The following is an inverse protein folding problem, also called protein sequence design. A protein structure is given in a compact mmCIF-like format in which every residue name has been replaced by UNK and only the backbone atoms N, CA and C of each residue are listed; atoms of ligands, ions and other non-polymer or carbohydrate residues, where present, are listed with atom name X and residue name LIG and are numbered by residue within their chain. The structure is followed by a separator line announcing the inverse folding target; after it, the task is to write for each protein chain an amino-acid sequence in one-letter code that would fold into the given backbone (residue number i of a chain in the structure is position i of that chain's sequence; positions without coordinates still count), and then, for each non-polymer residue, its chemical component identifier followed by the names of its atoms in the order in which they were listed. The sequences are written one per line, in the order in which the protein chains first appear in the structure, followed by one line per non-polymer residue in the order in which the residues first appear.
data_IF_709265622663
#
_entry.id   IF_709265622663
#
_cell.length_a   1.000
_cell.length_b   1.000
_cell.length_c   1.000
_cell.angle_alpha   90.00
_cell.angle_beta   90.00
_cell.angle_gamma   90.00
#
_symmetry.space_group_name_H-M   'P 1'
#
loop_
_entity.id
_entity.type
_entity.pdbx_description
1 polymer ?
#
# COMPACT_ATOMS: atom_id res chain seq x y z
N UNK A 1 12.29 5.47 -19.41
CA UNK A 1 13.66 5.93 -18.85
C UNK A 1 14.10 7.06 -20.36
N UNK A 2 14.68 7.63 -20.55
CA UNK A 2 15.48 8.64 -21.28
C UNK A 2 16.46 7.43 -21.94
N UNK A 3 17.39 6.57 -21.66
CA UNK A 3 18.35 5.79 -21.93
C UNK A 3 17.42 4.50 -22.63
N UNK A 4 16.46 3.72 -22.45
CA UNK A 4 15.98 2.77 -23.57
C UNK A 4 15.72 3.30 -24.75
N UNK A 5 14.50 4.82 -24.72
CA UNK A 5 14.25 5.31 -26.16
C UNK A 5 15.44 5.98 -26.98
N UNK A 6 16.71 5.80 -26.45
CA UNK A 6 17.82 5.81 -26.84
C UNK A 6 18.74 4.51 -28.05
N UNK A 7 18.35 3.45 -26.79
CA UNK A 7 18.60 1.93 -27.95
C UNK A 7 18.60 1.75 -29.37
N UNK A 8 17.26 2.41 -29.58
CA UNK A 8 17.05 2.09 -30.96
C UNK A 8 16.78 0.67 -31.50
N UNK A 9 16.17 -0.40 -30.86
CA UNK A 9 16.21 -1.58 -30.56
C UNK A 9 15.38 -2.41 -31.71
N UNK A 10 15.91 -3.33 -32.40
CA UNK A 10 14.98 -3.74 -33.92
C UNK A 10 13.90 -4.60 -33.81
N UNK A 11 14.13 -4.92 -32.21
CA UNK A 11 12.51 -5.85 -31.71
C UNK A 11 12.00 -5.07 -30.76
N UNK A 12 11.19 -5.22 -29.82
CA UNK A 12 10.29 -4.53 -28.32
C UNK A 12 9.29 -5.27 -28.26
N UNK A 13 10.14 -5.96 -26.74
CA UNK A 13 8.23 -6.72 -26.47
C UNK A 13 8.12 -6.40 -25.09
N UNK A 14 6.92 -5.67 -24.52
CA UNK A 14 6.79 -4.72 -22.97
C UNK A 14 5.91 -5.98 -22.47
N UNK A 15 6.15 -6.45 -21.54
CA UNK A 15 5.50 -7.20 -20.82
C UNK A 15 4.90 -6.34 -19.48
N UNK A 16 3.87 -6.28 -19.10
CA UNK A 16 3.49 -5.31 -17.42
C UNK A 16 2.37 -5.91 -17.02
N UNK A 17 1.68 -6.12 -16.16
CA UNK A 17 0.71 -6.15 -15.28
C UNK A 17 -0.30 -4.97 -15.13
N UNK A 18 0.52 -3.98 -15.14
CA UNK A 18 -0.06 -2.66 -15.30
C UNK A 18 0.98 -1.43 -15.89
N UNK A 19 0.48 -1.94 -16.95
CA UNK A 19 0.78 -0.61 -18.05
C UNK A 19 0.80 0.70 -17.76
N UNK A 20 0.27 0.94 -17.55
CA UNK A 20 -0.52 2.42 -17.11
C UNK A 20 -0.43 3.27 -15.33
N UNK A 21 -0.40 1.87 -15.06
CA UNK A 21 -0.27 2.42 -12.93
C UNK A 21 -1.55 3.28 -12.99
N UNK A 22 -2.46 3.15 -13.18
CA UNK A 22 -3.47 4.43 -13.54
C UNK A 22 -3.54 5.62 -13.78
N UNK A 23 -2.35 5.80 -14.55
CA UNK A 23 -1.63 7.03 -15.24
C UNK A 23 -1.89 7.01 -16.67
N UNK A 24 -2.80 6.96 -17.82
CA UNK A 24 -2.25 7.14 -19.37
C UNK A 24 -0.83 7.73 -19.78
N UNK A 25 -0.62 9.34 -18.75
CA UNK A 25 0.36 9.82 -19.70
C UNK A 25 1.58 9.06 -19.21
N UNK A 26 1.47 7.70 -19.18
CA UNK A 26 2.82 7.17 -18.57
C UNK A 26 3.15 6.28 -19.85
N UNK A 27 2.36 5.68 -20.91
CA UNK A 27 2.23 5.66 -21.92
C UNK A 27 2.89 6.15 -22.72
N UNK A 28 3.36 7.51 -22.83
CA UNK A 28 3.93 7.86 -23.87
C UNK A 28 5.74 7.12 -24.57
N UNK A 29 6.01 7.00 -23.27
CA UNK A 29 7.79 6.39 -23.44
C UNK A 29 7.40 4.89 -23.81
N UNK A 30 6.33 4.26 -23.72
CA UNK A 30 5.94 2.93 -24.13
C UNK A 30 5.91 2.80 -25.59
N UNK A 31 4.48 3.77 -25.85
CA UNK A 31 4.29 3.59 -27.48
C UNK A 31 5.60 4.45 -28.41
N UNK A 32 6.11 5.19 -27.73
CA UNK A 32 7.03 5.77 -28.40
C UNK A 32 8.19 4.71 -29.00
N UNK A 33 8.45 3.49 -27.65
CA UNK A 33 9.28 2.61 -27.78
C UNK A 33 8.93 1.44 -28.60
N UNK A 34 7.74 1.34 -29.15
CA UNK A 34 7.04 0.17 -30.02
C UNK A 34 6.94 1.24 -31.32
N UNK A 35 7.47 2.19 -31.34
CA UNK A 35 7.17 2.95 -32.97
C UNK A 35 6.51 4.23 -33.37
N UNK A 36 5.18 4.39 -32.06
CA UNK A 36 4.64 5.77 -32.22
C UNK A 36 5.68 6.68 -31.97
N UNK A 37 5.55 7.79 -33.51
CA UNK A 37 6.10 8.98 -33.76
C UNK A 37 5.83 10.17 -33.10
N UNK A 38 5.20 10.27 -31.69
CA UNK A 38 4.68 11.48 -31.14
C UNK A 38 5.32 11.44 -30.38
N UNK A 39 5.79 13.14 -29.76
CA UNK A 39 6.48 13.87 -29.52
C UNK A 39 5.75 14.13 -28.11
N UNK A 40 6.11 14.64 -27.30
CA UNK A 40 5.64 14.27 -25.41
C UNK A 40 4.14 15.37 -25.51
N UNK A 41 4.60 16.86 -26.38
CA UNK A 41 3.49 17.64 -25.77
C UNK A 41 2.51 17.49 -26.66
N UNK A 42 2.57 17.02 -27.87
CA UNK A 42 1.40 16.49 -28.74
C UNK A 42 0.30 15.27 -28.52
N UNK A 43 1.43 14.51 -27.56
CA UNK A 43 0.62 13.53 -26.40
C UNK A 43 -0.13 13.94 -25.69
N UNK A 44 0.29 14.69 -24.77
CA UNK A 44 -0.22 15.63 -23.46
C UNK A 44 -1.57 16.22 -23.81
N UNK A 45 -1.00 17.04 -24.97
CA UNK A 45 -2.50 17.84 -25.53
C UNK A 45 -3.57 17.13 -25.90
N UNK A 46 -3.32 15.92 -26.85
CA UNK A 46 -3.87 15.05 -27.09
C UNK A 46 -4.93 14.02 -25.78
N UNK A 47 -4.27 13.68 -25.05
CA UNK A 47 -4.86 12.75 -23.70
C UNK A 47 -4.88 13.33 -22.80
N UNK A 48 -4.13 13.94 -22.41
CA UNK A 48 -4.09 14.52 -20.80
C UNK A 48 -4.88 15.75 -20.51
N UNK A 49 -5.84 15.17 -19.32
CA UNK A 49 -6.52 17.20 -19.15
C UNK A 49 -5.35 17.55 -17.90
N UNK A 50 -5.27 18.98 -18.10
CA UNK A 50 -4.29 19.51 -17.38
C UNK A 50 -4.79 21.08 -16.50
N UNK A 51 -4.81 21.27 -15.24
CA UNK A 51 -5.30 22.35 -14.13
C UNK A 51 -4.23 22.83 -14.23
N UNK A 52 -4.38 24.38 -13.81
CA UNK A 52 -3.17 25.15 -12.65
C UNK A 52 -4.01 25.00 -11.48
N UNK A 53 -3.21 24.92 -10.15
CA UNK A 53 -3.62 25.21 -9.31
C UNK A 53 -2.35 26.09 -8.59
N UNK A 54 -3.17 26.97 -8.13
CA UNK A 54 -2.36 28.07 -7.41
C UNK A 54 -2.09 27.39 -5.58
N UNK A 55 -0.82 27.28 -5.23
CA UNK A 55 -0.72 26.90 -3.94
C UNK A 55 -0.41 28.18 -3.26
N UNK A 56 -1.02 28.03 -1.72
CA UNK A 56 -0.79 29.04 -0.88
C UNK A 56 0.38 30.31 -0.78
N UNK A 57 1.44 29.83 -1.51
CA UNK A 57 2.84 30.41 -1.66
C UNK A 57 2.35 31.41 -3.11
N UNK A 58 1.62 31.60 -3.51
CA UNK A 58 1.92 31.79 -4.63
C UNK A 58 2.08 31.29 -6.02
N UNK A 59 2.65 30.08 -5.77
CA UNK A 59 2.78 29.38 -6.89
C UNK A 59 2.26 28.65 -7.76
N UNK A 60 2.03 28.81 -8.98
CA UNK A 60 1.31 27.65 -9.93
C UNK A 60 1.96 26.42 -10.46
N UNK A 61 1.36 25.83 -10.21
CA UNK A 61 1.74 24.16 -10.48
C UNK A 61 0.60 23.75 -11.31
N UNK A 62 0.85 23.18 -12.38
CA UNK A 62 -0.16 22.05 -13.69
C UNK A 62 -0.58 20.89 -12.88
N UNK A 63 -1.64 20.45 -12.69
CA UNK A 63 -1.63 19.24 -12.05
C UNK A 63 -2.61 18.64 -12.94
N UNK A 64 -2.47 17.04 -13.17
CA UNK A 64 -3.36 16.51 -14.26
C UNK A 64 -4.52 15.89 -13.55
N UNK A 65 -5.91 16.65 -14.01
CA UNK A 65 -7.16 16.69 -13.60
C UNK A 65 -7.88 15.16 -13.93
N UNK A 66 -7.66 14.72 -15.30
CA UNK A 66 -8.42 13.90 -16.18
C UNK A 66 -7.41 12.96 -17.34
N UNK A 67 -8.55 12.39 -18.29
CA UNK A 67 -8.43 11.71 -19.35
C UNK A 67 -9.06 12.31 -20.37
N UNK A 68 -8.52 12.80 -21.66
CA UNK A 68 -9.67 12.92 -22.65
C UNK A 68 -9.13 11.50 -24.03
N UNK A 69 -10.40 11.62 -24.82
CA UNK A 69 -10.10 10.69 -25.92
C UNK A 69 -9.46 9.45 -25.67
N UNK A 70 -9.99 8.60 -24.66
CA UNK A 70 -9.26 7.44 -23.97
C UNK A 70 -9.56 6.68 -24.91
N UNK A 71 -10.66 6.24 -25.31
CA UNK A 71 -11.09 4.90 -26.41
C UNK A 71 -10.41 5.33 -27.68
N UNK A 72 -10.34 6.64 -28.44
CA UNK A 72 -9.28 6.62 -29.25
C UNK A 72 -7.56 6.41 -28.80
N UNK A 73 -6.96 6.46 -27.54
CA UNK A 73 -5.92 5.94 -27.15
C UNK A 73 -5.63 4.49 -26.97
N UNK A 74 -6.55 3.55 -26.50
CA UNK A 74 -6.99 1.98 -26.85
C UNK A 74 -6.52 1.41 -28.22
N UNK A 75 -7.32 2.25 -28.88
CA UNK A 75 -7.51 1.39 -30.77
C UNK A 75 -6.24 1.88 -31.13
N UNK A 76 -5.10 2.94 -30.72
CA UNK A 76 -3.89 2.91 -31.22
C UNK A 76 -3.12 2.01 -30.47
N UNK A 77 -3.41 1.54 -29.19
CA UNK A 77 -2.61 0.67 -28.32
C UNK A 77 -2.50 -0.37 -29.29
N UNK A 78 -3.73 -1.15 -29.92
CA UNK A 78 -3.84 -1.99 -30.71
C UNK A 78 -3.20 -2.34 -31.91
N UNK A 79 -3.30 -1.13 -32.54
CA UNK A 79 -2.65 -0.67 -33.88
C UNK A 79 -1.25 -0.70 -33.60
N UNK A 80 -0.82 -1.09 -32.24
CA UNK A 80 0.75 -0.91 -31.90
C UNK A 80 0.86 -1.92 -31.58
N UNK A 81 0.30 -3.05 -31.50
CA UNK A 81 0.35 -4.40 -31.00
C UNK A 81 0.21 -4.88 -29.86
N UNK A 82 -0.41 -3.78 -29.06
CA UNK A 82 -1.38 -4.31 -27.51
C UNK A 82 -1.67 -5.34 -27.28
N UNK A 83 -1.40 -6.27 -26.52
CA UNK A 83 -2.97 -7.40 -26.39
C UNK A 83 -2.39 -7.11 -24.94
N UNK A 84 -4.10 -7.35 -25.13
CA UNK A 84 -4.80 -6.78 -23.74
C UNK A 84 -5.82 -8.52 -22.50
N UNK A 85 -4.77 -9.20 -21.83
CA UNK A 85 -5.77 -10.24 -21.47
C UNK A 85 -5.84 -10.35 -20.11
N UNK A 86 -6.79 -10.61 -19.49
CA UNK A 86 -7.40 -10.48 -17.65
C UNK A 86 -7.04 -11.93 -17.46
N UNK A 87 -6.10 -12.02 -16.44
CA UNK A 87 -6.51 -13.23 -15.77
C UNK A 87 -7.57 -14.59 -15.76
N UNK A 88 -8.73 -13.76 -15.87
CA UNK A 88 -9.83 -14.29 -15.91
C UNK A 88 -10.71 -15.02 -17.12
N UNK A 89 -10.18 -14.56 -18.20
CA UNK A 89 -10.02 -14.83 -19.85
C UNK A 89 -8.89 -16.45 -19.82
N UNK A 90 -7.47 -16.13 -19.25
CA UNK A 90 -6.80 -17.44 -19.33
C UNK A 90 -6.60 -18.65 -18.40
N UNK A 91 -6.64 -18.34 -17.35
CA UNK A 91 -6.92 -19.42 -15.72
C UNK A 91 -8.34 -18.86 -15.22
N UNK A 92 -8.95 -20.41 -15.11
CA UNK A 92 -9.89 -20.37 -13.96
C UNK A 92 -9.65 -19.71 -12.72
N UNK A 93 -9.86 -19.26 -12.04
CA UNK A 93 -9.51 -19.06 -10.76
C UNK A 93 -10.67 -19.09 -9.69
N UNK A 94 -10.39 -19.23 -8.32
CA UNK A 94 -11.00 -19.25 -7.04
C UNK A 94 -12.00 -17.89 -7.17
N UNK A 95 -13.43 -18.56 -6.53
CA UNK A 95 -13.81 -17.26 -6.54
C UNK A 95 -13.34 -16.51 -5.47
N UNK A 96 -13.05 -14.71 -5.62
CA UNK A 96 -12.48 -13.90 -4.66
C UNK A 96 -13.66 -13.04 -3.86
N UNK A 97 -13.27 -13.60 -2.51
CA UNK A 97 -14.50 -13.19 -1.29
C UNK A 97 -13.89 -12.18 -0.60
N UNK A 98 -14.58 -10.83 -0.62
CA UNK A 98 -13.82 -9.94 0.52
C UNK A 98 -14.83 -9.55 1.41
N UNK A 99 -14.27 -10.02 2.41
CA UNK A 99 -14.83 -9.58 4.16
C UNK A 99 -14.43 -8.59 4.77
N UNK A 100 -14.94 -7.47 4.83
CA UNK A 100 -14.66 -6.31 5.58
C UNK A 100 -15.20 -6.33 7.25
N UNK A 101 -14.18 -6.27 7.71
CA UNK A 101 -13.98 -6.21 9.59
C UNK A 101 -13.90 -4.34 10.21
N UNK A 102 -15.38 -4.11 10.66
CA UNK A 102 -15.61 -2.65 11.14
C UNK A 102 -15.28 -2.62 12.49
N UNK A 103 -13.92 -2.04 12.51
CA UNK A 103 -13.63 -1.88 14.06
C UNK A 103 -14.17 -0.18 14.86
N UNK A 104 -14.12 0.34 15.93
CA UNK A 104 -14.68 1.36 16.56
C UNK A 104 -13.59 1.90 16.62
N UNK A 105 -13.52 3.54 16.66
CA UNK A 105 -12.64 4.07 16.75
C UNK A 105 -12.14 4.22 18.55
N UNK A 106 -10.83 4.23 18.57
CA UNK A 106 -10.62 3.97 20.10
C UNK A 106 -10.83 5.82 20.65
N UNK A 107 -10.60 5.90 21.81
CA UNK A 107 -10.65 6.91 22.67
C UNK A 107 -9.52 7.06 22.60
N UNK A 108 -8.52 7.03 22.72
CA UNK A 108 -6.96 7.25 22.18
C UNK A 108 -6.44 8.28 20.98
N UNK A 109 -7.22 7.48 19.89
CA UNK A 109 -7.72 7.95 18.88
C UNK A 109 -8.11 9.60 18.52
N UNK A 110 -9.69 9.54 19.53
CA UNK A 110 -10.25 10.70 19.16
C UNK A 110 -9.52 11.70 19.92
N UNK A 111 -8.87 11.64 21.75
CA UNK A 111 -8.34 12.11 21.99
C UNK A 111 -7.01 13.16 21.69
N UNK A 112 -6.71 11.99 21.03
CA UNK A 112 -5.05 12.26 19.84
C UNK A 112 -5.54 13.62 19.03
N UNK A 113 -6.68 12.92 18.13
CA UNK A 113 -7.41 14.06 16.95
C UNK A 113 -6.92 15.58 17.73
N UNK A 114 -8.30 16.13 18.75
CA UNK A 114 -8.33 16.72 19.31
C UNK A 114 -7.49 17.54 20.40
N UNK A 115 -6.11 16.91 20.48
CA UNK A 115 -5.51 17.42 21.60
C UNK A 115 -4.05 17.20 20.65
N UNK A 116 -4.00 16.90 19.82
CA UNK A 116 -2.09 16.58 19.24
C UNK A 116 -1.28 16.04 20.20
N UNK A 117 -1.85 15.69 20.88
CA UNK A 117 -1.18 14.83 22.54
C UNK A 117 -1.45 13.58 22.84
N UNK A 118 -0.99 12.31 22.80
CA UNK A 118 -1.54 11.53 23.86
C UNK A 118 0.17 10.83 24.91
N UNK A 119 0.27 10.38 26.07
CA UNK A 119 0.72 9.44 26.31
C UNK A 119 -0.11 7.76 26.48
N UNK A 120 0.68 7.35 25.77
CA UNK A 120 -0.02 6.08 25.81
C UNK A 120 0.72 4.61 26.30
N UNK A 121 0.01 4.10 27.38
CA UNK A 121 0.59 2.78 27.60
C UNK A 121 0.22 1.57 26.82
N UNK A 122 1.55 1.20 26.08
CA UNK A 122 1.67 0.26 25.59
C UNK A 122 1.21 -1.60 25.95
N UNK A 123 1.40 -1.70 27.54
CA UNK A 123 1.56 -3.31 27.76
C UNK A 123 -0.03 -3.47 27.55
N UNK A 124 -0.76 -2.72 27.88
CA UNK A 124 -2.32 -3.74 28.23
C UNK A 124 -3.13 -3.34 26.85
N UNK A 125 -2.24 -3.29 25.70
CA UNK A 125 -2.93 -3.87 24.27
C UNK A 125 -3.63 -5.23 24.42
N UNK A 126 -2.60 -5.72 24.80
CA UNK A 126 -3.05 -7.38 24.26
C UNK A 126 -2.63 -8.39 25.51
N UNK A 127 -3.73 -8.50 26.19
CA UNK A 127 -3.39 -9.88 27.60
C UNK A 127 -3.02 -10.96 26.72
N UNK A 128 -1.55 -11.37 26.76
CA UNK A 128 -1.87 -12.74 26.89
C UNK A 128 -1.71 -13.67 28.29
N UNK A 129 -1.92 -15.02 28.25
CA UNK A 129 -2.62 -15.77 29.32
C UNK A 129 -1.63 -15.57 30.21
N UNK A 130 -0.29 -15.77 29.79
CA UNK A 130 1.19 -15.68 31.22
C UNK A 130 1.71 -14.25 30.65
N UNK A 131 1.35 -13.24 31.66
CA UNK A 131 1.64 -11.72 31.16
C UNK A 131 3.17 -11.64 32.08
N UNK A 132 3.57 -13.33 32.93
CA UNK A 132 4.76 -13.38 33.49
C UNK A 132 6.49 -12.72 32.18
N UNK A 133 5.98 -12.96 31.68
CA UNK A 133 7.59 -13.18 30.30
C UNK A 133 7.59 -11.73 29.47
N UNK A 134 6.72 -10.43 30.21
CA UNK A 134 6.75 -9.71 28.72
C UNK A 134 7.76 -8.22 28.78
N UNK A 135 8.84 -8.84 29.15
CA UNK A 135 9.96 -7.90 29.32
C UNK A 135 11.05 -8.28 27.84
N UNK A 136 9.95 -8.28 27.02
CA UNK A 136 10.99 -8.34 25.92
C UNK A 136 11.16 -6.95 25.26
N UNK A 137 12.41 -6.67 24.76
CA UNK A 137 13.08 -5.35 24.63
C UNK A 137 12.66 -4.43 23.77
N UNK A 138 11.41 -5.16 22.80
CA UNK A 138 11.22 -4.75 21.23
C UNK A 138 9.86 -3.72 21.37
N UNK A 139 9.41 -3.67 22.96
CA UNK A 139 8.34 -2.96 22.64
C UNK A 139 8.46 -1.54 24.09
N UNK A 140 8.04 -0.79 23.47
CA UNK A 140 8.27 0.72 24.48
C UNK A 140 6.80 0.39 25.49
N UNK A 141 7.26 0.70 26.23
CA UNK A 141 5.87 0.56 27.69
C UNK A 141 4.94 1.41 27.49
N UNK A 142 5.86 2.85 27.15
CA UNK A 142 4.86 4.18 27.54
C UNK A 142 5.69 4.39 25.85
N UNK A 143 4.67 5.46 25.56
CA UNK A 143 5.10 6.21 23.94
C UNK A 143 4.37 7.48 24.21
N UNK A 144 4.83 8.70 24.14
CA UNK A 144 4.54 10.01 24.21
C UNK A 144 4.43 10.73 22.39
N UNK A 145 3.23 10.83 22.37
CA UNK A 145 2.56 10.80 21.04
C UNK A 145 2.97 12.31 20.74
N UNK A 146 3.00 13.45 19.95
CA UNK A 146 3.24 14.29 19.68
C UNK A 146 2.77 15.09 18.22
N UNK A 147 1.57 15.33 17.66
CA UNK A 147 1.40 15.68 16.96
C UNK A 147 1.74 17.05 16.46
N UNK A 148 2.98 17.65 16.52
CA UNK A 148 3.55 18.95 16.00
C UNK A 148 3.54 19.53 14.82
N UNK A 149 2.88 19.14 13.53
CA UNK A 149 2.86 19.29 12.46
C UNK A 149 2.05 17.84 11.66
N UNK A 150 1.31 17.97 10.54
CA UNK A 150 0.11 17.38 9.77
C UNK A 150 0.70 15.85 9.84
N UNK A 151 2.35 15.57 9.27
CA UNK A 151 2.96 14.70 8.48
C UNK A 151 3.06 13.79 10.03
N UNK A 152 3.24 13.87 10.90
CA UNK A 152 3.73 13.49 12.22
C UNK A 152 2.21 13.10 12.91
N UNK A 153 1.44 13.77 13.00
CA UNK A 153 0.22 13.82 13.09
C UNK A 153 -0.69 12.45 12.59
N UNK A 154 -0.72 13.02 10.83
CA UNK A 154 -1.03 11.70 10.66
C UNK A 154 -0.20 10.16 10.73
N UNK A 155 0.93 10.01 10.75
CA UNK A 155 1.89 8.90 11.13
C UNK A 155 1.12 8.32 12.57
N UNK A 156 1.05 8.91 13.61
CA UNK A 156 0.57 8.53 14.96
C UNK A 156 -1.16 8.08 14.83
N UNK A 157 -1.44 8.94 14.14
CA UNK A 157 -3.18 8.62 13.68
C UNK A 157 -3.17 7.25 13.04
N UNK A 158 -2.08 6.51 11.88
CA UNK A 158 -2.34 5.09 11.42
C UNK A 158 -1.68 4.32 12.16
N UNK A 159 -0.67 4.81 13.51
CA UNK A 159 -0.21 4.01 14.35
C UNK A 159 -1.46 3.57 15.43
N UNK A 160 -2.21 4.42 15.58
CA UNK A 160 -2.94 4.72 16.98
C UNK A 160 -4.62 3.57 16.33
N UNK A 161 -4.53 3.68 14.55
CA UNK A 161 -5.26 2.45 14.09
C UNK A 161 -4.35 1.31 13.71
N UNK A 162 -3.36 0.87 13.92
CA UNK A 162 -2.57 -0.23 13.12
C UNK A 162 -2.54 -0.65 14.93
N UNK A 163 -1.05 -0.78 15.06
CA UNK A 163 -0.09 -1.40 15.79
C UNK A 163 -0.69 -1.00 16.94
N UNK A 164 -1.44 0.09 17.81
CA UNK A 164 -2.03 -0.06 18.60
C UNK A 164 -3.82 -0.05 19.42
N UNK A 165 -3.84 -0.64 18.32
CA UNK A 165 -5.49 -0.63 18.57
C UNK A 165 -6.26 -2.17 19.05
N UNK A 166 -6.35 -2.05 19.87
CA UNK A 166 -6.90 -3.70 20.83
C UNK A 166 -7.82 -4.16 19.57
N UNK A 167 -8.63 -4.04 19.61
CA UNK A 167 -9.99 -4.96 18.93
C UNK A 167 -9.34 -5.34 17.56
N UNK A 168 -8.56 -4.33 16.99
CA UNK A 168 -7.47 -5.11 15.86
C UNK A 168 -7.01 -6.46 15.86
N UNK A 169 -5.75 -6.56 16.93
CA UNK A 169 -5.43 -7.23 17.33
C UNK A 169 -5.87 -8.92 17.94
N UNK A 170 -7.40 -7.88 18.82
CA UNK A 170 -8.41 -9.53 18.86
C UNK A 170 -9.08 -9.87 18.09
N UNK A 171 -9.25 -9.08 16.89
CA UNK A 171 -9.86 -9.62 15.68
C UNK A 171 -8.69 -10.52 14.85
N UNK A 172 -7.40 -9.74 14.95
CA UNK A 172 -6.59 -10.66 14.03
C UNK A 172 -6.19 -12.37 14.98
N UNK A 173 -6.36 -12.58 16.32
CA UNK A 173 -6.19 -14.01 17.19
C UNK A 173 -7.43 -14.35 16.38
N UNK A 174 -8.80 -13.78 16.55
CA UNK A 174 -10.40 -14.49 16.36
C UNK A 174 -9.77 -14.93 15.08
N UNK A 175 -9.24 -14.45 13.37
CA UNK A 175 -9.25 -14.63 12.78
C UNK A 175 -7.95 -15.95 12.64
N UNK A 176 -7.00 -15.74 13.04
CA UNK A 176 -5.83 -17.23 13.44
C UNK A 176 -6.74 -18.23 14.09
N UNK A 177 -7.48 -18.42 14.94
CA UNK A 177 -8.24 -19.18 15.86
C UNK A 177 -9.25 -20.09 14.93
N UNK A 178 -10.02 -18.98 13.60
CA UNK A 178 -10.65 -19.67 12.93
C UNK A 178 -10.87 -20.19 11.96
N UNK A 179 -9.75 -20.53 11.16
CA UNK A 179 -8.97 -20.88 10.15
C UNK A 179 -7.20 -22.11 10.26
N UNK A 180 -7.21 -23.03 9.48
CA UNK A 180 -6.12 -23.52 9.91
C UNK A 180 -5.24 -23.17 8.24
N UNK A 181 -5.82 -22.53 7.30
CA UNK A 181 -5.05 -22.15 6.66
C UNK A 181 -3.83 -20.98 6.44
N UNK A 182 -3.24 -21.05 5.51
CA UNK A 182 -2.04 -20.42 5.55
C UNK A 182 -2.34 -18.67 5.03
N UNK A 183 -1.69 -17.32 5.84
CA UNK A 183 -2.83 -16.33 5.99
C UNK A 183 -1.28 -15.52 5.51
N UNK A 184 -1.26 -14.76 4.57
CA UNK A 184 -0.86 -13.92 3.92
C UNK A 184 -1.33 -11.96 4.73
N UNK A 185 -0.10 -11.88 5.24
CA UNK A 185 -1.07 -10.57 6.75
C UNK A 185 0.28 -9.27 6.20
N UNK A 186 -0.14 -7.99 5.70
CA UNK A 186 0.27 -6.89 5.35
C UNK A 186 0.02 -6.10 5.76
N UNK A 187 1.02 -4.90 7.23
CA UNK A 187 1.42 -4.34 8.09
C UNK A 187 1.78 -3.34 7.72
N UNK A 188 2.26 -2.57 8.54
CA UNK A 188 2.82 -0.57 8.09
C UNK A 188 3.87 -0.68 9.17
N UNK A 189 3.80 -1.22 10.38
CA UNK A 189 5.23 -0.85 11.27
C UNK A 189 5.80 -1.89 11.83
N UNK A 190 6.83 -2.08 12.07
CA UNK A 190 7.89 -3.11 12.82
C UNK A 190 7.16 -3.16 14.23
N UNK A 191 6.66 -2.36 14.95
CA UNK A 191 6.05 -2.99 16.50
C UNK A 191 4.90 -3.41 16.09
N UNK A 192 3.77 -3.16 15.17
CA UNK A 192 2.70 -3.80 14.60
C UNK A 192 3.17 -5.32 14.09
N UNK A 193 4.37 -5.27 13.27
CA UNK A 193 4.66 -6.68 12.81
C UNK A 193 5.29 -8.00 14.39
N UNK A 194 5.82 -7.41 15.37
CA UNK A 194 6.27 -7.71 16.47
C UNK A 194 5.34 -8.06 17.15
N UNK A 195 4.21 -6.83 17.61
CA UNK A 195 3.04 -7.49 18.00
C UNK A 195 1.98 -8.44 17.65
N UNK A 196 1.79 -8.63 15.96
CA UNK A 196 1.03 -9.68 15.00
C UNK A 196 2.13 -11.20 15.56
N UNK A 197 3.67 -11.10 15.38
CA UNK A 197 3.86 -12.41 15.78
C UNK A 197 3.61 -12.89 16.85
N UNK A 198 3.77 -12.17 18.26
CA UNK A 198 3.49 -12.41 19.39
C UNK A 198 2.12 -13.35 19.40
N UNK A 199 0.98 -12.98 18.76
CA UNK A 199 -0.16 -13.81 18.82
C UNK A 199 0.03 -14.68 17.98
N UNK A 200 0.33 -14.98 17.27
CA UNK A 200 1.07 -15.84 16.55
C UNK A 200 1.71 -16.97 17.22
N UNK A 201 2.58 -16.52 18.12
CA UNK A 201 3.42 -17.77 19.00
C UNK A 201 2.78 -17.94 19.88
N UNK A 202 1.91 -16.95 20.50
CA UNK A 202 0.69 -18.19 21.65
C UNK A 202 -0.25 -18.59 21.16
N UNK A 203 -0.47 -18.99 19.81
CA UNK A 203 -1.28 -19.83 19.35
C UNK A 203 -0.72 -21.43 18.25
N UNK A 204 0.79 -20.80 18.82
CA UNK A 204 1.48 -21.77 18.02
C UNK A 204 1.46 -21.91 17.00
N UNK A 205 1.57 -20.62 16.15
CA UNK A 205 1.35 -20.51 14.63
C UNK A 205 2.89 -20.05 14.10
N UNK A 206 3.62 -21.10 13.02
CA UNK A 206 4.54 -20.30 12.59
C UNK A 206 4.31 -19.35 11.63
N UNK A 207 5.50 -18.43 11.91
CA UNK A 207 5.70 -17.22 11.02
C UNK A 207 6.82 -16.76 10.33
N UNK A 208 6.81 -16.90 8.89
CA UNK A 208 7.70 -15.94 7.97
C UNK A 208 7.34 -14.38 8.00
N UNK A 209 8.66 -13.75 7.49
CA UNK A 209 8.16 -12.64 7.41
C UNK A 209 9.45 -11.76 6.52
N UNK A 210 8.67 -10.65 5.92
CA UNK A 210 9.51 -10.08 5.13
C UNK A 210 9.76 -8.82 5.32
N UNK A 211 10.95 -7.78 5.48
CA UNK A 211 10.85 -6.50 5.96
C UNK A 211 11.85 -5.55 5.50
N UNK A 212 12.23 -4.51 5.25
CA UNK A 212 12.90 -3.66 4.84
C UNK A 212 14.52 -4.00 4.77
N UNK A 213 14.83 -4.49 5.77
CA UNK A 213 16.22 -4.81 6.59
C UNK A 213 16.34 -6.19 6.67
N UNK A 214 15.45 -7.31 6.46
CA UNK A 214 15.43 -8.92 6.08
C UNK A 214 14.67 -9.67 6.31
N UNK A 215 14.45 -10.59 6.08
CA UNK A 215 13.65 -11.78 5.94
C UNK A 215 13.78 -12.78 6.51
N UNK A 216 12.74 -13.15 7.11
CA UNK A 216 13.00 -15.06 7.56
C UNK A 216 11.89 -15.95 7.00
N UNK A 217 12.02 -16.65 6.63
CA UNK A 217 11.01 -17.75 5.68
C UNK A 217 10.93 -18.90 6.01
N UNK A 218 11.25 -19.18 7.88
CA UNK A 218 11.41 -20.35 8.10
C UNK A 218 9.95 -21.39 8.14
N UNK A 219 8.75 -20.52 8.15
CA UNK A 219 7.85 -21.27 8.04
C UNK A 219 7.04 -21.35 6.75
N UNK A 220 8.03 -20.86 5.81
CA UNK A 220 7.78 -21.14 3.90
C UNK A 220 8.08 -22.21 3.40
N UNK A 221 9.00 -23.09 4.28
CA UNK A 221 9.89 -24.07 3.83
C UNK A 221 9.37 -24.97 3.86
#
# INVERSE_FOLDING_TARGET
SKFILKLQPESVILLSGTPTAGKYERLWSQLKLLGWDINKKAFYASYVQTEWIENGDGYKKEVITGYKHVEHLKKRLTQFGAVFMKTEEVIELPEQTEQKIFLKITNEYKFFIKHNYLELDTRNLVRFKDDSDFEGEDVTPRVELIGDNSLTKTLYCRQLCGQWHKEKLEAFRDLLESTEDRLIVFYNFNEELTRLRKICESLNREVSFVIGSGRSMYAYE
#
